data_IF_303805271265
#
_entry.id   IF_303805271265
#
_cell.length_a   1.000
_cell.length_b   1.000
_cell.length_c   1.000
_cell.angle_alpha   90.00
_cell.angle_beta   90.00
_cell.angle_gamma   90.00
#
_symmetry.space_group_name_H-M   'P 1'
#
loop_
_entity.id
_entity.type
_entity.pdbx_description
1 polymer ?
#
# COMPACT_ATOMS: atom_id res chain seq x y z
N UNK A 1 -1.36 -0.18 -1.23
CA UNK A 1 -0.50 -1.55 -0.37
C UNK A 1 0.70 -1.52 -0.21
N UNK A 2 1.18 -1.40 -1.38
CA UNK A 2 3.13 -1.11 -1.59
C UNK A 2 3.91 -0.54 -1.23
N UNK A 3 3.67 0.68 -0.20
CA UNK A 3 4.41 1.47 0.60
C UNK A 3 4.58 1.13 2.02
N UNK A 4 2.85 0.20 2.49
CA UNK A 4 3.34 0.07 3.70
C UNK A 4 4.81 -1.58 3.89
N UNK A 5 3.97 -2.02 2.59
CA UNK A 5 5.40 -3.33 2.58
C UNK A 5 6.65 -3.14 2.13
N UNK A 6 6.72 -2.08 1.18
CA UNK A 6 8.32 -1.22 1.35
C UNK A 6 8.67 -0.85 2.13
N UNK A 7 8.13 0.18 3.30
CA UNK A 7 8.45 0.41 4.35
C UNK A 7 8.80 -0.71 5.66
N UNK A 8 7.97 -1.71 5.61
CA UNK A 8 8.09 -3.17 6.89
C UNK A 8 10.06 -2.95 7.08
N UNK A 9 10.54 -3.32 6.31
CA UNK A 9 12.05 -3.67 6.80
C UNK A 9 12.61 -2.33 7.96
N UNK A 10 12.61 -1.19 7.37
CA UNK A 10 12.68 0.28 8.06
C UNK A 10 12.19 -0.11 9.73
N UNK A 11 10.43 -0.46 9.95
CA UNK A 11 10.34 -0.33 11.35
C UNK A 11 10.43 -1.39 12.21
N UNK A 12 11.22 -0.79 13.18
CA UNK A 12 11.79 -1.42 14.22
C UNK A 12 10.95 -2.31 15.52
N UNK A 13 10.05 -1.29 15.63
CA UNK A 13 9.27 -1.35 16.81
C UNK A 13 8.03 -2.71 16.14
N UNK A 14 7.94 -3.66 16.64
CA UNK A 14 7.30 -4.85 16.50
C UNK A 14 5.19 -4.55 16.47
N UNK A 15 5.34 -3.51 17.42
CA UNK A 15 3.71 -2.57 17.58
C UNK A 15 3.66 -1.77 16.56
N UNK A 16 4.05 -1.27 15.88
CA UNK A 16 4.61 -0.01 14.67
C UNK A 16 3.80 -0.68 13.40
N UNK A 17 4.77 -2.28 13.37
CA UNK A 17 4.94 -2.76 12.55
C UNK A 17 3.36 -3.82 12.47
N UNK A 18 3.26 -4.59 13.29
CA UNK A 18 1.75 -4.79 13.65
C UNK A 18 0.74 -4.22 13.15
N UNK A 19 0.76 -2.78 14.03
CA UNK A 19 -0.48 -1.85 12.98
C UNK A 19 -0.20 -1.24 11.40
N UNK A 20 1.08 -1.46 10.84
CA UNK A 20 1.07 -0.99 9.82
C UNK A 20 0.67 -2.52 8.91
N UNK A 21 1.06 -3.91 9.41
CA UNK A 21 -0.01 -5.10 9.08
C UNK A 21 -1.13 -5.02 8.80
N UNK A 22 -2.07 -4.15 9.89
CA UNK A 22 -3.46 -4.41 10.20
C UNK A 22 -3.94 -3.36 9.12
N UNK A 23 -3.37 -2.29 9.02
CA UNK A 23 -3.51 -1.28 7.65
C UNK A 23 -3.55 -1.67 6.62
N UNK A 24 -2.34 -2.08 6.10
CA UNK A 24 -2.90 -3.17 4.58
C UNK A 24 -3.38 -3.83 4.41
N UNK A 25 -4.09 -4.90 5.57
CA UNK A 25 -5.11 -5.64 5.28
C UNK A 25 -6.40 -5.12 4.63
N UNK A 26 -6.50 -3.76 5.54
CA UNK A 26 -8.04 -3.25 5.28
C UNK A 26 -7.65 -2.06 3.76
N UNK A 27 -6.45 -1.90 3.70
CA UNK A 27 -6.59 -1.05 2.20
C UNK A 27 -6.55 -1.90 0.79
N UNK A 28 -6.37 -3.06 1.22
CA UNK A 28 -6.38 -4.66 -0.15
C UNK A 28 -7.88 -4.63 -0.25
N UNK A 29 -8.74 -4.55 0.61
CA UNK A 29 -10.03 -5.10 0.41
C UNK A 29 -10.77 -3.66 -0.18
N UNK A 30 -9.98 -2.33 0.37
CA UNK A 30 -10.50 -1.08 -0.40
C UNK A 30 -10.34 -1.31 -1.52
N UNK A 31 -8.94 -1.56 -2.25
CA UNK A 31 -8.58 -2.01 -3.39
C UNK A 31 -9.84 -2.60 -4.39
N UNK A 32 -9.67 -3.48 -3.88
CA UNK A 32 -9.92 -4.92 -4.50
C UNK A 32 -11.54 -4.38 -4.84
N UNK A 33 -12.05 -3.42 -4.09
CA UNK A 33 -14.09 -3.06 -4.44
C UNK A 33 -13.60 -2.16 -5.31
N UNK A 34 -12.73 -1.04 -5.11
CA UNK A 34 -12.44 0.06 -6.15
C UNK A 34 -12.21 -0.37 -7.51
N UNK A 35 -11.68 -1.83 -8.01
CA UNK A 35 -10.97 -2.41 -9.17
C UNK A 35 -12.54 -3.11 -9.33
N UNK A 36 -12.89 -3.89 -8.91
CA UNK A 36 -14.23 -4.38 -9.00
C UNK A 36 -15.50 -4.12 -9.44
N UNK A 37 -15.89 -2.40 -8.78
CA UNK A 37 -16.23 -1.33 -9.43
C UNK A 37 -15.77 -0.88 -11.07
N UNK A 38 -14.75 -0.61 -10.77
CA UNK A 38 -14.14 -0.27 -12.01
C UNK A 38 -14.43 -1.04 -13.71
N UNK A 39 -15.03 -2.56 -13.14
CA UNK A 39 -15.11 -3.95 -14.06
C UNK A 39 -13.64 -4.26 -13.96
N UNK A 40 -12.23 -3.94 -13.21
CA UNK A 40 -11.41 -4.57 -12.95
C UNK A 40 -11.43 -6.04 -12.49
N UNK A 41 -10.23 -6.76 -12.99
CA UNK A 41 -9.54 -8.34 -11.45
C UNK A 41 -9.64 -7.53 -10.24
N UNK A 42 -9.79 -7.91 -8.75
CA UNK A 42 -9.50 -7.65 -7.94
C UNK A 42 -8.31 -7.05 -7.93
N UNK A 43 -7.05 -7.77 -7.96
CA UNK A 43 -6.00 -8.37 -7.63
C UNK A 43 -4.84 -8.71 -9.06
N UNK A 44 -3.61 -7.98 -9.39
CA UNK A 44 -3.10 -8.19 -10.05
C UNK A 44 -1.99 -9.65 -9.50
N UNK A 45 -1.97 -10.45 -8.55
CA UNK A 45 -1.48 -11.72 -8.22
C UNK A 45 -1.72 -11.50 -7.15
N UNK A 46 -1.05 -12.66 -6.12
CA UNK A 46 -1.25 -13.20 -4.76
C UNK A 46 -0.33 -12.19 -3.61
N UNK A 47 0.47 -11.06 -4.40
CA UNK A 47 1.22 -10.16 -3.72
C UNK A 47 1.21 -8.75 -4.17
N UNK A 48 1.23 -7.49 -3.77
CA UNK A 48 1.24 -6.34 -4.10
C UNK A 48 3.08 -6.42 -4.63
N UNK A 49 3.54 -5.88 -5.62
CA UNK A 49 4.65 -5.25 -5.39
C UNK A 49 5.04 -4.10 -4.36
N UNK A 50 6.19 -4.25 -4.25
CA UNK A 50 6.89 -3.34 -3.01
C UNK A 50 7.10 -1.94 -3.53
N UNK A 51 6.83 -0.62 -3.51
CA UNK A 51 7.63 -0.03 -3.62
C UNK A 51 8.65 0.93 -2.79
N UNK A 52 9.61 1.59 -3.73
CA UNK A 52 10.31 2.43 -2.42
C UNK A 52 10.45 3.36 -2.36
N UNK A 53 10.92 4.44 -0.89
CA UNK A 53 10.39 5.78 -0.58
C UNK A 53 10.09 6.67 -1.77
N UNK A 54 11.18 6.54 -2.77
CA UNK A 54 10.92 7.20 -3.44
C UNK A 54 10.11 7.17 -4.60
N UNK A 55 9.27 6.10 -4.96
CA UNK A 55 8.62 6.07 -5.89
C UNK A 55 7.26 6.43 -5.63
N UNK A 56 7.01 6.17 -3.94
CA UNK A 56 5.97 6.76 -3.67
C UNK A 56 6.00 7.80 -3.26
N UNK A 57 7.37 9.01 -2.56
CA UNK A 57 6.96 9.97 -3.06
C UNK A 57 7.03 10.58 -4.55
N UNK A 58 7.29 10.18 -5.34
CA UNK A 58 7.26 10.84 -6.50
C UNK A 58 5.49 10.15 -7.29
N UNK A 59 4.95 9.55 -6.87
CA UNK A 59 3.75 9.14 -7.05
C UNK A 59 2.62 10.46 -6.35
N UNK A 60 3.20 10.39 -5.29
CA UNK A 60 2.15 11.49 -4.05
C UNK A 60 2.48 13.23 -4.68
N UNK A 61 3.76 12.76 -5.04
CA UNK A 61 4.09 14.81 -5.89
C UNK A 61 2.77 15.50 -6.04
N UNK A 62 1.75 15.16 -7.04
CA UNK A 62 1.22 15.76 -7.38
C UNK A 62 -0.17 15.77 -6.72
N UNK A 63 -0.37 15.52 -5.44
CA UNK A 63 -1.56 15.28 -4.60
C UNK A 63 -1.25 16.35 -3.27
N UNK A 64 0.26 16.70 -3.28
CA UNK A 64 0.96 17.75 -2.25
C UNK A 64 1.17 18.66 -2.48
N UNK A 65 0.02 19.89 -2.01
CA UNK A 65 0.12 20.89 -2.16
C UNK A 65 0.90 22.04 -1.03
N UNK A 66 1.56 23.05 -1.31
CA UNK A 66 2.52 23.73 -0.85
C UNK A 66 1.35 24.81 -0.07
#
# INVERSE_FOLDING_TARGET
MSAYNGAAPAIKSKDVLAAAGSIVQIEARHAAAIRSLNGNPISDGGFDKTLTTKQVLKAVDPLVTS
#
